data_IF_458222803726
#
_entry.id   IF_458222803726
#
_cell.length_a   1.000
_cell.length_b   1.000
_cell.length_c   1.000
_cell.angle_alpha   90.00
_cell.angle_beta   90.00
_cell.angle_gamma   90.00
#
_symmetry.space_group_name_H-M   'P 1'
#
loop_
_entity.id
_entity.type
_entity.pdbx_description
1 polymer ?
#
# COMPACT_ATOMS: atom_id res chain seq x y z
N UNK A 1 -8.23 -4.24 -13.89
CA UNK A 1 -8.94 -4.33 -12.48
C UNK A 1 -8.05 -4.54 -11.64
N UNK A 2 -7.89 -3.64 -10.51
CA UNK A 2 -6.69 -3.53 -9.62
C UNK A 2 -7.09 -3.81 -8.52
N UNK A 3 -6.55 -4.51 -7.52
CA UNK A 3 -6.65 -4.66 -6.45
C UNK A 3 -5.93 -4.11 -5.49
N UNK A 4 -6.46 -3.37 -4.46
CA UNK A 4 -5.88 -2.21 -3.58
C UNK A 4 -5.48 -3.14 -2.27
N UNK A 5 -4.33 -2.99 -1.71
CA UNK A 5 -3.65 -3.36 -0.61
C UNK A 5 -3.86 -2.10 0.78
N UNK A 6 -4.14 -2.04 1.89
CA UNK A 6 -3.95 -1.21 2.50
C UNK A 6 -2.73 -2.10 4.00
N UNK A 7 -1.67 -1.27 4.27
CA UNK A 7 -1.18 -1.69 5.15
C UNK A 7 -1.22 -0.47 6.27
N UNK A 8 -0.59 -0.93 7.87
CA UNK A 8 -0.77 -0.25 8.92
C UNK A 8 0.58 0.96 8.92
N UNK A 9 1.74 0.44 7.67
CA UNK A 9 2.58 1.20 7.86
C UNK A 9 3.66 1.40 6.57
N UNK A 10 4.55 2.24 6.22
CA UNK A 10 4.94 2.25 4.81
C UNK A 10 6.29 0.55 4.25
N UNK A 11 6.56 0.25 5.74
CA UNK A 11 7.81 -0.88 6.06
C UNK A 11 6.78 -1.77 5.57
N UNK A 12 5.40 -2.46 5.77
CA UNK A 12 4.50 -3.40 5.75
C UNK A 12 4.25 -3.12 4.05
N UNK A 13 3.72 -2.35 3.84
CA UNK A 13 3.68 -2.08 2.36
C UNK A 13 4.73 -2.84 1.32
N UNK A 14 5.58 -2.06 1.79
CA UNK A 14 6.73 -2.27 1.18
C UNK A 14 7.33 -3.66 0.85
N UNK A 15 7.16 -4.38 1.83
CA UNK A 15 7.08 -5.74 1.61
C UNK A 15 6.29 -6.37 0.94
N UNK A 16 4.97 -6.21 1.29
CA UNK A 16 4.02 -6.87 0.30
C UNK A 16 4.05 -6.51 -1.33
N UNK A 17 4.13 -5.28 -1.41
CA UNK A 17 4.48 -4.75 -2.95
C UNK A 17 5.40 -5.42 -3.94
N UNK A 18 6.59 -5.97 -2.53
CA UNK A 18 7.78 -6.69 -3.93
C UNK A 18 7.03 -7.95 -3.57
N UNK A 19 6.48 -8.80 -3.10
CA UNK A 19 5.83 -10.06 -3.25
C UNK A 19 4.59 -10.40 -4.04
N UNK A 20 3.86 -9.36 -4.36
CA UNK A 20 3.15 -8.93 -5.37
C UNK A 20 3.25 -8.31 -6.60
N UNK A 21 4.28 -8.23 -6.47
CA UNK A 21 4.74 -7.57 -7.96
C UNK A 21 4.56 -5.89 -8.34
N UNK A 22 4.17 -5.45 -7.00
CA UNK A 22 3.98 -3.99 -7.05
C UNK A 22 4.99 -3.08 -6.84
N UNK A 23 5.92 -3.01 -8.47
CA UNK A 23 7.64 -2.53 -8.14
C UNK A 23 7.81 -0.81 -8.43
N UNK A 24 6.12 -0.32 -9.20
CA UNK A 24 6.53 1.15 -9.87
C UNK A 24 6.04 1.85 -8.48
N UNK A 25 6.95 2.90 -8.22
CA UNK A 25 6.47 3.62 -6.74
C UNK A 25 6.07 4.81 -6.94
N UNK A 26 5.01 5.15 -6.29
CA UNK A 26 3.92 6.61 -6.63
C UNK A 26 4.59 7.34 -5.40
N UNK A 27 3.34 8.54 -5.37
CA UNK A 27 3.67 9.03 -3.92
C UNK A 27 2.48 8.61 -3.01
N UNK A 28 2.80 8.01 -2.15
CA UNK A 28 1.75 7.50 -1.07
C UNK A 28 1.20 5.64 -0.81
N UNK A 29 2.00 4.97 -2.50
CA UNK A 29 1.64 3.83 -2.67
C UNK A 29 2.94 3.22 -3.61
N UNK A 30 2.50 2.10 -3.94
CA UNK A 30 2.96 1.48 -4.83
C UNK A 30 2.19 0.39 -5.68
N UNK A 31 2.95 0.29 -7.23
CA UNK A 31 1.38 -0.34 -8.13
C UNK A 31 2.44 -1.38 -9.25
N UNK A 32 1.35 -2.25 -9.38
CA UNK A 32 2.35 -3.11 -10.13
C UNK A 32 1.67 -4.62 -11.00
N UNK A 33 1.63 -5.61 -11.53
CA UNK A 33 1.32 -6.85 -11.54
C UNK A 33 -0.67 -6.59 -11.01
N UNK A 34 -1.26 -5.71 -10.99
CA UNK A 34 -2.67 -5.46 -11.37
C UNK A 34 -3.34 -5.25 -9.90
N UNK A 35 -1.84 -5.06 -8.95
CA UNK A 35 -1.44 -4.33 -7.37
C UNK A 35 -1.65 -2.97 -7.25
N UNK A 36 -2.41 -2.43 -6.17
CA UNK A 36 -2.18 -1.44 -5.79
C UNK A 36 -1.90 -1.82 -4.16
N UNK A 37 -0.87 -1.13 -3.78
CA UNK A 37 -0.60 -1.18 -2.19
C UNK A 37 -0.22 0.06 -1.77
N UNK A 38 -0.58 0.66 -0.51
CA UNK A 38 -0.30 1.63 0.10
C UNK A 38 -0.88 1.03 1.77
N UNK A 39 -0.38 2.28 2.43
CA UNK A 39 -0.39 2.32 3.74
C UNK A 39 -1.28 3.59 4.88
N UNK A 40 -1.79 3.42 5.85
CA UNK A 40 -2.25 4.14 6.49
C UNK A 40 -1.28 4.42 8.45
N UNK A 41 -0.86 5.32 8.26
CA UNK A 41 0.14 5.65 9.20
C UNK A 41 -0.76 5.85 10.40
N UNK A 42 -0.71 5.09 11.38
CA UNK A 42 -1.69 5.04 12.66
C UNK A 42 -3.09 5.40 12.23
N UNK A 43 -4.05 5.99 12.77
CA UNK A 43 -5.06 5.87 12.98
C UNK A 43 -5.70 7.25 12.16
N UNK A 44 -6.21 7.16 10.91
CA UNK A 44 -6.69 8.02 10.31
C UNK A 44 -7.48 8.85 10.44
N UNK A 45 -8.37 7.79 11.21
CA UNK A 45 -9.68 8.84 11.75
C UNK A 45 -9.91 8.03 13.34
N UNK A 46 -10.63 9.08 14.25
CA UNK A 46 -10.85 9.13 15.34
C UNK A 46 -12.28 9.56 15.44
N UNK A 47 -12.93 9.06 16.85
CA UNK A 47 -14.42 9.73 17.10
C UNK A 47 -14.35 10.76 17.55
N UNK A 48 -15.61 11.51 16.88
CA UNK A 48 -15.88 13.25 17.67
C UNK A 48 -15.86 13.60 18.81
#
# INVERSE_FOLDING_TARGET
MNICIIAEKPSVARDIARIVGATSKQDGYMEGCGYLVTWAMGHLIALA
#
